data_IF_865228468436
#
_entry.id   IF_865228468436
#
_cell.length_a   1.000
_cell.length_b   1.000
_cell.length_c   1.000
_cell.angle_alpha   90.00
_cell.angle_beta   90.00
_cell.angle_gamma   90.00
#
_symmetry.space_group_name_H-M   'P 1'
#
loop_
_entity.id
_entity.type
_entity.pdbx_description
1 polymer ?
#
# COMPACT_ATOMS: atom_id res chain seq x y z
N UNK A 1 4.15 20.49 2.29
CA UNK A 1 5.38 19.75 1.53
C UNK A 1 5.13 18.35 1.50
N UNK A 2 5.38 17.62 0.41
CA UNK A 2 5.56 16.06 -0.10
C UNK A 2 6.71 15.62 0.19
N UNK A 3 6.95 14.31 0.67
CA UNK A 3 7.80 13.46 1.24
C UNK A 3 7.50 12.12 0.16
N UNK A 4 8.85 11.65 -0.36
CA UNK A 4 9.02 10.84 -1.25
C UNK A 4 9.00 9.64 -0.31
N UNK A 5 8.36 8.83 -0.46
CA UNK A 5 8.59 7.72 0.27
C UNK A 5 8.43 5.93 -0.39
N UNK A 6 9.28 4.95 0.41
CA UNK A 6 9.35 3.60 -0.10
C UNK A 6 8.61 2.81 1.03
N UNK A 7 7.86 2.13 0.69
CA UNK A 7 7.80 0.40 1.61
C UNK A 7 8.57 -0.17 1.88
N UNK A 8 8.92 0.23 3.34
CA UNK A 8 9.86 -0.33 4.24
C UNK A 8 9.29 -1.77 4.77
N UNK A 9 7.98 -2.07 4.77
CA UNK A 9 7.61 -3.55 5.34
C UNK A 9 5.77 -3.83 5.37
N UNK A 10 6.04 -4.74 5.40
CA UNK A 10 4.14 -5.10 6.15
C UNK A 10 4.64 -6.37 7.43
N UNK A 11 3.56 -5.56 8.35
CA UNK A 11 3.88 -5.84 9.63
C UNK A 11 2.18 -6.36 10.22
N UNK A 12 2.83 -7.24 11.15
CA UNK A 12 0.78 -7.14 12.21
C UNK A 12 0.85 -6.66 13.13
N UNK A 13 -0.22 -6.26 13.59
CA UNK A 13 -0.61 -5.23 14.50
C UNK A 13 -1.12 -6.59 15.84
N UNK A 14 -0.33 -6.84 17.16
CA UNK A 14 -0.46 -7.84 17.71
C UNK A 14 -1.49 -7.69 18.41
N UNK A 15 -2.51 -6.85 19.02
CA UNK A 15 -3.53 -6.58 19.12
C UNK A 15 -4.43 -6.28 18.56
N UNK A 16 -4.81 -6.07 17.61
CA UNK A 16 -6.02 -5.94 16.80
C UNK A 16 -5.77 -7.30 15.17
N UNK A 17 -4.44 -7.80 15.19
CA UNK A 17 -4.34 -8.60 14.23
C UNK A 17 -4.66 -8.54 12.88
N UNK A 18 -4.58 -6.85 12.86
CA UNK A 18 -4.63 -6.32 11.48
C UNK A 18 -3.46 -5.88 10.54
N UNK A 19 -3.06 -6.21 9.45
CA UNK A 19 -2.06 -5.80 8.92
C UNK A 19 -1.60 -4.08 8.83
N UNK A 20 0.30 -4.35 9.08
CA UNK A 20 0.47 -2.62 8.74
C UNK A 20 1.28 -2.35 7.69
N UNK A 21 1.13 -1.68 6.74
CA UNK A 21 2.01 -1.33 5.89
C UNK A 21 2.99 0.07 6.48
N UNK A 22 4.02 -0.03 6.30
CA UNK A 22 5.16 0.57 6.82
C UNK A 22 5.74 1.78 5.88
N UNK A 23 5.12 3.09 5.60
CA UNK A 23 6.13 4.01 4.64
C UNK A 23 7.16 4.73 5.33
N UNK A 24 8.19 4.58 4.76
CA UNK A 24 9.28 5.29 5.43
C UNK A 24 9.52 6.45 4.26
N UNK A 25 10.12 7.42 4.85
CA UNK A 25 10.61 8.57 4.01
C UNK A 25 12.27 8.20 3.23
N UNK A 26 12.24 9.09 1.76
CA UNK A 26 13.58 8.57 1.29
C UNK A 26 14.52 9.72 1.71
N UNK A 27 14.27 10.35 2.35
CA UNK A 27 15.31 11.75 3.02
C UNK A 27 15.28 11.55 4.41
N UNK A 28 15.05 10.56 5.01
CA UNK A 28 14.90 10.93 6.88
C UNK A 28 14.31 10.03 7.21
N UNK A 29 14.49 10.02 8.99
CA UNK A 29 14.29 8.13 9.05
C UNK A 29 12.76 8.36 9.59
N UNK A 30 11.56 9.24 9.59
CA UNK A 30 10.50 9.18 9.37
C UNK A 30 9.50 8.07 8.78
N UNK A 31 8.69 7.44 9.70
CA UNK A 31 8.10 6.42 8.79
C UNK A 31 6.18 6.75 9.38
N UNK A 32 5.37 6.45 9.00
CA UNK A 32 4.08 5.98 9.11
C UNK A 32 3.40 4.76 8.91
N UNK A 33 2.81 4.78 10.01
CA UNK A 33 2.70 3.08 9.75
C UNK A 33 0.86 3.14 9.27
N UNK A 34 0.24 2.56 8.62
CA UNK A 34 -0.87 2.78 8.13
C UNK A 34 -2.06 1.11 8.07
N UNK A 35 -2.66 1.09 9.02
CA UNK A 35 -3.60 -0.33 8.95
C UNK A 35 -4.17 -0.51 7.91
N UNK A 36 -4.56 -1.77 7.60
CA UNK A 36 -5.10 -2.06 6.01
C UNK A 36 -5.65 -3.25 6.34
N UNK A 37 -6.71 -3.68 5.40
CA UNK A 37 -6.95 -5.05 5.34
C UNK A 37 -6.09 -6.15 5.00
N UNK A 38 -6.81 -7.01 5.42
CA UNK A 38 -5.99 -8.47 4.45
C UNK A 38 -5.64 -9.31 3.65
N UNK A 39 -6.74 -8.62 2.80
CA UNK A 39 -6.91 -8.60 1.11
C UNK A 39 -5.86 -7.28 0.48
N UNK A 40 -6.03 -6.45 0.94
CA UNK A 40 -5.17 -5.24 0.38
C UNK A 40 -3.43 -5.31 0.28
N UNK A 41 -3.46 -6.00 1.55
CA UNK A 41 -2.40 -6.46 2.19
C UNK A 41 -1.51 -7.48 1.42
N UNK A 42 -2.61 -8.15 1.26
CA UNK A 42 -2.05 -9.44 -0.05
C UNK A 42 -1.98 -8.82 -1.53
N UNK A 43 -2.79 -7.75 -1.52
CA UNK A 43 -2.59 -7.36 -3.15
C UNK A 43 -1.41 -6.36 -2.74
N UNK A 44 -0.86 -5.97 -1.73
CA UNK A 44 0.47 -5.47 -1.89
C UNK A 44 1.74 -5.73 -1.78
N UNK A 45 1.44 -7.52 -0.74
CA UNK A 45 3.12 -7.86 -0.70
C UNK A 45 2.85 -8.66 -2.07
N UNK A 46 1.82 -9.50 -2.83
CA UNK A 46 1.86 -9.74 -4.63
C UNK A 46 2.24 -9.26 -5.42
N UNK A 47 2.12 -7.77 -5.33
CA UNK A 47 3.19 -6.64 -6.32
C UNK A 47 4.35 -6.79 -6.16
N UNK A 48 4.55 -6.46 -4.77
CA UNK A 48 6.08 -6.25 -4.26
C UNK A 48 7.13 -7.95 -4.69
N UNK A 49 6.58 -9.47 -4.57
CA UNK A 49 7.01 -10.14 -4.95
C UNK A 49 6.87 -10.62 -6.49
N UNK A 50 6.05 -9.62 -7.06
CA UNK A 50 5.90 -9.98 -8.37
C UNK A 50 5.42 -11.28 -9.34
N UNK A 51 4.44 -11.48 -8.04
CA UNK A 51 3.80 -12.51 -8.34
C UNK A 51 2.66 -12.74 -9.81
N UNK A 52 2.66 -13.53 -10.52
CA UNK A 52 1.52 -12.84 -11.56
C UNK A 52 0.48 -14.32 -11.37
N UNK A 53 -0.51 -14.37 -11.26
CA UNK A 53 -1.65 -15.03 -11.47
C UNK A 53 -2.45 -14.96 -12.68
N UNK A 54 -2.90 -16.41 -12.62
CA UNK A 54 -3.15 -16.94 -14.09
C UNK A 54 -4.62 -15.89 -14.52
N UNK A 55 -5.07 -15.52 -14.08
CA UNK A 55 -6.03 -14.62 -14.25
C UNK A 55 -5.55 -12.97 -13.00
N UNK A 56 -6.18 -12.21 -13.85
CA UNK A 56 -6.13 -10.63 -13.09
C UNK A 56 -6.92 -10.09 -12.21
N UNK A 57 -6.28 -10.19 -11.21
CA UNK A 57 -6.96 -9.66 -9.45
C UNK A 57 -7.08 -8.26 -9.96
N UNK A 58 -8.30 -7.74 -8.36
CA UNK A 58 -8.76 -6.40 -8.72
C UNK A 58 -7.87 -5.13 -8.95
N UNK A 59 -7.10 -5.11 -8.77
CA UNK A 59 -5.88 -4.36 -9.26
C UNK A 59 -5.27 -4.69 -10.21
N UNK A 60 -4.78 -5.31 -10.73
CA UNK A 60 -4.36 -5.75 -12.24
C UNK A 60 -5.53 -5.50 -12.96
N UNK A 61 -6.94 -5.84 -12.46
CA UNK A 61 -7.49 -5.73 -13.69
C UNK A 61 -7.77 -4.35 -14.15
N UNK A 62 -7.74 -3.24 -12.99
CA UNK A 62 -7.68 -2.26 -12.77
C UNK A 62 -6.60 -1.29 -13.75
N UNK A 63 -5.30 -2.25 -13.48
CA UNK A 63 -3.99 -1.86 -14.39
C UNK A 63 -4.39 -1.87 -15.95
N UNK A 64 -4.86 -3.25 -15.97
CA UNK A 64 -5.70 -3.17 -17.62
C UNK A 64 -6.08 -2.49 -18.19
N UNK A 65 -7.60 -2.41 -17.12
CA UNK A 65 -8.32 -1.05 -18.17
C UNK A 65 -7.85 0.11 -18.24
N UNK A 66 -7.14 0.67 -17.28
CA UNK A 66 -6.37 1.94 -17.47
C UNK A 66 -5.06 1.81 -18.97
N UNK A 67 -4.36 0.32 -18.97
CA UNK A 67 -3.61 0.36 -19.92
C UNK A 67 -3.94 0.13 -21.47
N UNK A 68 -5.23 -0.25 -20.93
CA UNK A 68 -6.21 -0.14 -22.89
C UNK A 68 -7.03 1.08 -23.18
N UNK A 69 -6.73 2.67 -21.78
CA UNK A 69 -7.69 3.69 -22.63
C UNK A 69 -6.45 4.51 -22.32
N UNK A 70 -4.94 3.91 -22.21
CA UNK A 70 -3.97 4.61 -22.57
C UNK A 70 -3.60 5.96 -20.99
N UNK A 71 -4.22 5.73 -19.85
CA UNK A 71 -4.31 6.13 -18.69
C UNK A 71 -3.06 5.49 -18.00
N UNK A 72 -2.22 6.85 -17.17
CA UNK A 72 -1.33 6.54 -16.43
C UNK A 72 -1.34 6.47 -15.00
N UNK A 73 -0.21 6.48 -14.15
CA UNK A 73 -0.49 6.98 -12.65
C UNK A 73 0.99 7.51 -12.43
N UNK A 74 0.85 8.81 -12.55
CA UNK A 74 2.11 9.76 -12.47
C UNK A 74 2.40 9.79 -11.00
N UNK A 75 1.92 9.82 -10.09
CA UNK A 75 2.14 9.64 -8.49
C UNK A 75 0.90 9.16 -7.47
N UNK A 76 1.35 8.58 -6.23
CA UNK A 76 0.33 8.77 -5.09
C UNK A 76 0.58 9.50 -4.20
N UNK A 77 -0.38 10.30 -3.40
CA UNK A 77 -0.77 10.47 -2.33
C UNK A 77 -1.05 10.54 -1.24
N UNK A 78 -0.42 10.04 0.22
CA UNK A 78 -1.69 9.82 1.78
C UNK A 78 -1.55 11.78 1.98
N UNK A 79 -2.59 11.95 1.54
CA UNK A 79 -2.68 13.38 1.76
C UNK A 79 -3.09 13.97 3.22
N UNK A 80 -4.24 13.26 4.08
CA UNK A 80 -4.66 13.44 4.97
C UNK A 80 -4.64 12.10 5.79
N UNK A 81 -5.19 12.29 7.55
CA UNK A 81 -5.21 11.40 8.35
C UNK A 81 -6.54 12.66 9.33
N UNK A 82 -7.41 11.71 9.41
CA UNK A 82 -8.54 12.44 10.71
C UNK A 82 -9.37 11.52 10.73
N UNK A 83 -9.66 11.58 12.16
CA UNK A 83 -10.34 10.54 13.02
C UNK A 83 -9.56 9.08 13.11
N UNK A 84 -8.27 8.86 12.99
CA UNK A 84 -7.65 8.13 12.57
C UNK A 84 -7.92 7.50 11.40
N UNK A 85 -8.00 7.93 10.39
CA UNK A 85 -8.62 7.32 8.85
C UNK A 85 -7.75 8.47 8.13
N UNK A 86 -6.64 7.34 7.28
CA UNK A 86 -6.19 8.04 6.48
C UNK A 86 -6.56 8.31 4.80
N UNK A 87 -6.37 9.15 4.34
CA UNK A 87 -6.92 9.66 3.11
C UNK A 87 -5.78 9.36 2.15
N UNK A 88 -5.67 9.22 0.75
CA UNK A 88 -4.94 9.11 -0.43
C UNK A 88 -5.64 9.82 -1.90
N UNK A 89 -4.58 10.11 -2.69
CA UNK A 89 -5.18 10.60 -3.83
C UNK A 89 -4.17 9.66 -5.21
N UNK A 90 -4.55 9.35 -6.23
CA UNK A 90 -4.12 8.83 -7.32
C UNK A 90 -4.57 10.10 -8.31
N UNK A 91 -2.95 10.45 -8.66
CA UNK A 91 -3.38 11.15 -9.76
C UNK A 91 -2.72 10.20 -11.05
N UNK A 92 -3.53 10.37 -11.99
CA UNK A 92 -3.83 9.95 -13.48
C UNK A 92 -3.20 10.75 -14.57
N UNK A 93 -2.99 10.26 -15.84
CA UNK A 93 -3.08 11.32 -16.64
C UNK A 93 -3.14 10.25 -17.69
N UNK A 94 -3.62 11.18 -18.89
CA UNK A 94 -3.97 10.60 -20.46
C UNK A 94 -3.69 11.21 -21.12
N UNK A 95 -4.04 11.33 -22.42
CA UNK A 95 -3.03 12.14 -23.93
C UNK A 95 -3.64 13.64 -23.28
N UNK A 96 -4.43 13.86 -23.22
CA UNK A 96 -5.30 14.99 -23.25
C UNK A 96 -5.88 15.47 -21.67
N UNK A 97 -5.58 14.53 -20.66
CA UNK A 97 -6.33 15.11 -19.43
C UNK A 97 -5.44 14.64 -18.36
N UNK A 98 -5.18 15.45 -17.42
CA UNK A 98 -4.57 14.90 -15.65
C UNK A 98 -6.04 15.15 -14.94
N UNK A 99 -6.19 14.11 -13.81
CA UNK A 99 -7.22 14.17 -13.19
C UNK A 99 -6.67 13.58 -11.70
N UNK A 100 -7.12 13.67 -10.69
CA UNK A 100 -6.93 12.77 -9.69
C UNK A 100 -8.50 12.53 -8.77
N UNK A 101 -8.07 11.35 -8.28
CA UNK A 101 -9.34 10.37 -7.60
C UNK A 101 -8.83 10.22 -6.40
N UNK A 102 -9.50 10.27 -5.12
CA UNK A 102 -9.91 9.85 -3.23
C UNK A 102 -9.80 7.75 -3.86
N UNK A 103 -9.03 7.93 -2.79
CA UNK A 103 -9.03 6.44 -2.90
C UNK A 103 -8.25 6.02 -1.46
N UNK A 104 -8.35 4.94 -0.71
CA UNK A 104 -7.57 4.21 0.26
C UNK A 104 -6.41 4.30 -0.11
N UNK A 105 -5.51 4.81 0.96
CA UNK A 105 -4.50 4.25 0.80
C UNK A 105 -3.85 3.18 0.25
N UNK A 106 -4.08 1.94 0.71
CA UNK A 106 -4.13 0.55 0.36
C UNK A 106 -4.39 0.21 -1.12
N UNK A 107 -5.49 0.88 -1.72
CA UNK A 107 -5.60 0.85 -3.42
C UNK A 107 -4.28 1.79 -3.80
N UNK A 108 -4.28 3.03 -3.56
CA UNK A 108 -3.49 3.81 -4.05
C UNK A 108 -1.84 3.22 -4.55
N UNK A 109 -1.81 2.42 -3.10
CA UNK A 109 -0.02 1.59 -2.73
C UNK A 109 -0.11 0.92 -3.74
N UNK A 110 -1.12 -0.28 -3.88
CA UNK A 110 -1.48 -1.50 -4.39
C UNK A 110 -1.59 -1.20 -6.11
N UNK A 111 -1.71 0.31 -6.79
CA UNK A 111 -1.76 0.15 -7.93
C UNK A 111 -0.39 1.63 -8.47
N UNK A 112 0.24 2.09 -7.08
CA UNK A 112 1.42 2.35 -7.68
C UNK A 112 2.15 1.39 -7.68
N UNK A 113 1.85 0.56 -6.95
CA UNK A 113 3.62 -0.77 -7.03
C UNK A 113 3.22 -1.50 -8.55
N UNK A 114 2.00 -1.07 -9.26
CA UNK A 114 1.63 -1.96 -10.58
C UNK A 114 1.94 -0.79 -11.53
N UNK A 115 2.05 0.23 -11.37
CA UNK A 115 2.20 1.06 -12.19
C UNK A 115 3.86 1.57 -12.08
N UNK A 116 4.35 1.22 -10.76
CA UNK A 116 5.66 1.79 -10.62
C UNK A 116 5.73 3.27 -10.81
N UNK A 117 4.38 3.88 -9.69
CA UNK A 117 4.89 5.67 -9.69
C UNK A 117 5.11 5.59 -8.44
N UNK A 118 5.64 6.79 -8.20
CA UNK A 118 6.22 7.15 -6.95
C UNK A 118 4.71 7.34 -5.69
N UNK A 119 5.39 6.96 -4.67
CA UNK A 119 4.17 7.47 -3.79
C UNK A 119 5.11 8.62 -2.57
N UNK A 120 4.54 9.35 -2.42
CA UNK A 120 4.16 10.70 -1.25
C UNK A 120 3.36 10.44 -0.01
N UNK A 121 3.79 11.43 0.78
CA UNK A 121 3.08 11.56 2.42
C UNK A 121 3.03 13.51 2.56
N UNK A 122 2.22 13.80 2.70
CA UNK A 122 1.95 14.82 2.83
C UNK A 122 2.56 15.33 4.45
N UNK A 123 3.69 16.13 4.72
CA UNK A 123 3.80 16.37 5.66
C UNK A 123 3.15 16.61 7.02
N UNK A 124 1.64 17.29 7.13
CA UNK A 124 1.03 17.51 7.68
C UNK A 124 0.53 15.58 8.45
N UNK A 125 0.40 14.73 7.18
CA UNK A 125 0.48 13.52 7.63
C UNK A 125 1.66 12.79 8.50
N UNK A 126 2.77 13.17 8.03
CA UNK A 126 3.83 12.87 9.22
C UNK A 126 4.01 13.47 10.06
N UNK A 127 3.81 14.30 10.65
CA UNK A 127 3.50 15.06 11.79
C UNK A 127 2.19 14.10 12.53
N UNK A 128 1.27 14.25 11.79
CA UNK A 128 0.06 13.48 12.94
C UNK A 128 0.05 12.14 13.14
N UNK A 129 0.90 11.18 12.00
CA UNK A 129 0.95 10.31 12.60
C UNK A 129 2.33 9.87 13.74
N UNK A 130 3.32 10.41 14.19
CA UNK A 130 4.60 10.90 15.04
C UNK A 130 3.71 10.82 16.46
N UNK A 131 2.32 11.33 16.65
CA UNK A 131 1.62 11.75 17.75
C UNK A 131 1.43 10.48 17.98
N UNK A 132 0.75 9.45 17.25
CA UNK A 132 -0.15 8.28 17.49
C UNK A 132 1.10 7.10 18.14
N UNK A 133 2.42 7.59 17.53
CA UNK A 133 3.10 6.54 17.27
C UNK A 133 3.84 6.54 19.29
N UNK A 134 3.61 6.93 20.19
CA UNK A 134 3.27 7.07 21.74
C UNK A 134 3.23 5.50 22.37
N UNK A 135 2.81 4.68 21.60
CA UNK A 135 2.31 3.58 21.96
C UNK A 135 2.71 2.13 20.64
N UNK A 136 3.49 2.77 19.52
CA UNK A 136 3.84 1.45 18.67
C UNK A 136 5.17 1.46 18.27
N UNK A 137 6.03 1.26 19.33
CA UNK A 137 7.09 -0.12 19.21
C UNK A 137 6.89 -1.20 18.73
N UNK A 138 6.77 -1.30 17.40
CA UNK A 138 6.30 -2.62 16.81
C UNK A 138 6.96 -3.28 15.86
N UNK A 139 8.05 -3.22 16.07
CA UNK A 139 8.31 -4.79 15.26
C UNK A 139 7.85 -5.74 16.32
N UNK A 140 6.80 -6.26 15.55
CA UNK A 140 6.15 -7.59 15.90
C UNK A 140 7.12 -8.97 16.48
N UNK A 141 7.68 -8.82 17.48
CA UNK A 141 8.62 -10.18 17.61
C UNK A 141 8.10 -11.42 18.03
N UNK A 142 6.75 -11.10 17.72
CA UNK A 142 5.96 -12.62 18.36
C UNK A 142 6.11 -13.47 17.48
N UNK A 143 6.13 -15.04 18.17
CA UNK A 143 5.96 -15.61 17.24
C UNK A 143 5.17 -15.99 16.16
N UNK A 144 3.82 -15.14 16.50
CA UNK A 144 2.21 -15.02 15.55
C UNK A 144 3.07 -14.24 14.39
N UNK A 145 3.49 -12.57 14.69
CA UNK A 145 3.73 -11.63 13.60
C UNK A 145 5.01 -12.22 12.74
N UNK A 146 5.92 -13.30 13.55
CA UNK A 146 6.70 -13.65 12.33
C UNK A 146 6.37 -14.53 11.38
N UNK A 147 5.79 -15.82 11.78
CA UNK A 147 4.71 -16.30 10.72
C UNK A 147 3.53 -15.58 10.24
N UNK A 148 3.22 -14.38 10.35
CA UNK A 148 2.50 -13.74 8.97
C UNK A 148 3.43 -13.06 8.30
N UNK A 149 4.51 -12.69 8.85
CA UNK A 149 5.39 -11.95 8.08
C UNK A 149 6.53 -12.93 7.03
N UNK A 150 6.41 -14.45 7.47
CA UNK A 150 6.70 -15.53 6.71
C UNK A 150 6.15 -15.92 5.57
N UNK A 151 4.52 -15.61 6.23
CA UNK A 151 3.52 -16.43 5.44
C UNK A 151 3.23 -15.43 4.14
N UNK A 152 3.41 -13.87 4.17
CA UNK A 152 3.30 -12.63 3.88
C UNK A 152 4.52 -12.58 2.64
N UNK A 153 5.55 -12.79 3.01
CA UNK A 153 6.67 -13.15 2.70
C UNK A 153 7.34 -14.29 1.34
N UNK A 154 6.23 -15.56 1.70
CA UNK A 154 5.99 -16.44 0.80
C UNK A 154 4.73 -16.85 -0.14
N UNK A 155 4.27 -15.95 -0.18
CA UNK A 155 2.41 -16.10 -0.70
C UNK A 155 3.11 -16.53 -1.93
N UNK A 156 2.56 -17.45 -2.57
CA UNK A 156 2.91 -18.87 -3.65
C UNK A 156 1.28 -18.41 -4.47
N UNK A 157 1.40 -18.37 -6.19
CA UNK A 157 0.09 -18.71 -6.67
C UNK A 157 -0.88 -19.36 -6.02
N UNK A 158 -0.42 -20.57 -5.71
CA UNK A 158 -1.27 -21.46 -4.98
C UNK A 158 -2.24 -21.20 -3.87
N UNK A 159 -1.46 -20.30 -3.29
CA UNK A 159 -2.40 -19.89 -1.52
C UNK A 159 -3.55 -19.11 -2.08
N UNK A 160 -3.99 -19.19 -3.28
CA UNK A 160 -5.39 -17.66 -3.53
C UNK A 160 -6.23 -18.91 -4.39
N UNK A 161 -6.25 -20.10 -4.54
CA UNK A 161 -7.16 -20.90 -5.09
C UNK A 161 -7.37 -20.84 -6.65
N UNK A 162 -6.84 -22.25 -7.27
CA UNK A 162 -6.92 -22.08 -8.54
C UNK A 162 -8.73 -21.68 -9.22
N UNK A 163 -9.10 -20.68 -9.48
CA UNK A 163 -10.44 -19.88 -9.77
C UNK A 163 -10.72 -20.99 -11.02
N UNK A 164 -11.67 -22.38 -11.28
CA UNK A 164 -11.89 -22.97 -12.16
C UNK A 164 -13.11 -22.03 -12.88
N UNK A 165 -13.49 -21.32 -13.50
CA UNK A 165 -14.55 -21.12 -14.09
C UNK A 165 -15.14 -22.35 -14.92
#
# INVERSE_FOLDING_TARGET
>A
MLHKVSIAGLTMDPASNTPIIILKSDDDEQAVPIWIGLLEATSIASALQNIKYDRPMTHDLLKNFADTLQISIVKVEVCDLKDNTFYARIYFVSKDQSFDIDARPSDAIALALRFKAPIYVEDSVMQKSKITDGEAEVADTSEEGKKWADYLANLSVDDFGKYKV
#
